data_IF_399126588291
#
_entry.id   IF_399126588291
#
_cell.length_a   1.000
_cell.length_b   1.000
_cell.length_c   1.000
_cell.angle_alpha   90.00
_cell.angle_beta   90.00
_cell.angle_gamma   90.00
#
_symmetry.space_group_name_H-M   'P 1'
#
loop_
_entity.id
_entity.type
_entity.pdbx_description
1 polymer ?
#
# COMPACT_ATOMS: atom_id res chain seq x y z
N UNK A 1 25.59 -0.90 -16.23
CA UNK A 1 25.44 -2.04 -16.13
C UNK A 1 24.43 -2.82 -17.46
N UNK A 2 24.98 -4.30 -18.23
CA UNK A 2 23.88 -4.76 -18.89
C UNK A 2 23.35 -5.78 -18.03
N UNK A 3 21.83 -5.40 -18.57
CA UNK A 3 20.70 -7.17 -17.71
C UNK A 3 19.86 -7.56 -18.73
N UNK A 4 19.77 -8.66 -18.96
CA UNK A 4 18.51 -8.96 -20.31
C UNK A 4 17.48 -9.92 -19.19
N UNK A 5 16.04 -9.39 -19.38
CA UNK A 5 15.47 -10.76 -18.59
C UNK A 5 15.06 -11.59 -20.22
N UNK A 6 15.34 -12.73 -20.29
CA UNK A 6 14.64 -13.20 -21.75
C UNK A 6 13.32 -14.51 -21.20
N UNK A 7 12.57 -14.46 -21.90
CA UNK A 7 11.47 -15.70 -22.08
C UNK A 7 10.36 -15.09 -20.99
N UNK A 8 10.31 -13.91 -20.56
CA UNK A 8 9.03 -13.27 -19.48
C UNK A 8 7.58 -13.46 -20.73
N UNK A 9 6.70 -13.06 -20.55
CA UNK A 9 5.52 -12.52 -20.55
C UNK A 9 5.31 -11.48 -19.47
N UNK A 10 5.70 -10.06 -20.94
CA UNK A 10 5.22 -8.69 -20.60
C UNK A 10 4.18 -8.75 -19.74
N UNK A 11 4.07 -7.80 -18.75
CA UNK A 11 2.85 -7.57 -19.12
C UNK A 11 2.75 -5.91 -18.65
N UNK A 12 2.24 -5.30 -19.23
CA UNK A 12 2.47 -3.65 -19.21
C UNK A 12 0.93 -2.72 -19.77
N UNK A 13 -0.30 -2.49 -18.77
CA UNK A 13 -1.51 -1.84 -18.92
C UNK A 13 -1.57 -0.98 -19.77
N UNK A 14 -0.17 0.06 -19.48
CA UNK A 14 -0.44 1.07 -20.10
C UNK A 14 -0.59 1.53 -21.38
N UNK A 15 0.62 0.43 -22.03
CA UNK A 15 0.85 0.23 -23.56
C UNK A 15 -0.39 -1.32 -24.09
N UNK A 16 -1.06 -1.82 -22.93
CA UNK A 16 -2.30 -2.82 -24.10
C UNK A 16 -1.35 -4.49 -23.79
N UNK A 17 0.47 -4.27 -23.85
CA UNK A 17 0.86 -4.99 -24.08
C UNK A 17 0.92 -6.57 -23.06
N UNK A 18 0.85 -7.50 -23.45
CA UNK A 18 0.47 -8.68 -23.60
C UNK A 18 1.33 -10.15 -24.10
N UNK A 19 2.57 -10.24 -24.21
CA UNK A 19 2.99 -10.90 -24.44
C UNK A 19 4.50 -11.61 -24.21
N UNK A 20 4.92 -12.39 -25.19
CA UNK A 20 6.33 -12.84 -24.69
C UNK A 20 7.39 -12.25 -25.15
N UNK A 21 7.91 -11.88 -24.21
CA UNK A 21 9.49 -10.85 -25.01
C UNK A 21 10.72 -10.83 -24.18
N UNK A 22 11.37 -10.22 -24.22
CA UNK A 22 12.70 -10.00 -23.64
C UNK A 22 12.82 -8.50 -23.26
N UNK A 23 12.92 -7.97 -22.19
CA UNK A 23 13.26 -7.06 -21.65
C UNK A 23 15.04 -6.48 -21.27
N UNK A 24 15.63 -5.27 -21.80
CA UNK A 24 16.58 -5.22 -22.25
C UNK A 24 17.19 -3.93 -21.44
N UNK A 25 17.52 -3.86 -20.41
CA UNK A 25 18.19 -3.17 -19.23
C UNK A 25 19.90 -2.20 -19.48
N UNK A 26 20.13 -1.41 -19.98
CA UNK A 26 21.66 -0.74 -20.01
C UNK A 26 21.70 0.61 -18.96
N UNK A 27 22.80 0.92 -17.95
CA UNK A 27 22.73 1.97 -17.30
C UNK A 27 21.82 2.64 -16.97
N UNK A 28 20.89 1.76 -15.85
CA UNK A 28 19.55 2.08 -15.19
C UNK A 28 18.21 2.16 -16.25
N UNK A 29 18.08 1.98 -17.70
CA UNK A 29 17.24 2.57 -18.71
C UNK A 29 16.83 1.14 -19.00
N UNK A 30 15.26 1.04 -19.65
CA UNK A 30 15.02 -0.21 -20.58
C UNK A 30 15.35 0.39 -22.25
N UNK A 31 16.24 -0.07 -22.73
CA UNK A 31 17.04 0.04 -24.10
C UNK A 31 15.85 -0.63 -24.76
N UNK A 32 15.53 -2.08 -24.58
CA UNK A 32 14.28 -2.07 -25.90
C UNK A 32 13.69 -3.30 -24.43
N UNK A 33 12.00 -3.49 -25.46
CA UNK A 33 10.92 -3.87 -24.69
C UNK A 33 10.27 -4.92 -25.81
N UNK A 34 10.49 -6.27 -25.87
CA UNK A 34 9.53 -7.34 -26.48
C UNK A 34 10.52 -7.44 -27.46
N UNK A 35 10.43 -8.93 -28.32
CA UNK A 35 11.14 -9.25 -29.43
C UNK A 35 12.20 -10.40 -28.82
N UNK A 36 13.10 -10.24 -29.46
CA UNK A 36 14.38 -11.41 -28.61
C UNK A 36 15.34 -10.19 -29.12
N UNK A 37 16.29 -10.66 -27.85
CA UNK A 37 17.19 -9.84 -27.54
C UNK A 37 18.88 -10.33 -27.38
N UNK A 38 19.16 -9.96 -28.07
CA UNK A 38 20.89 -10.79 -27.67
C UNK A 38 22.10 -9.76 -27.68
N UNK A 39 22.48 -9.40 -26.67
CA UNK A 39 23.05 -8.28 -26.03
C UNK A 39 24.76 -8.90 -25.65
N UNK A 40 25.65 -8.74 -26.66
CA UNK A 40 26.95 -9.44 -25.92
C UNK A 40 27.50 -8.87 -24.66
N UNK A 41 28.17 -9.72 -23.23
CA UNK A 41 28.53 -9.31 -22.28
C UNK A 41 27.56 -9.05 -21.37
N UNK A 42 26.08 -8.98 -21.97
CA UNK A 42 24.68 -8.94 -20.26
C UNK A 42 25.07 -9.70 -20.04
N UNK A 43 24.38 -9.68 -17.88
CA UNK A 43 23.65 -10.24 -17.58
C UNK A 43 22.64 -10.85 -17.86
N UNK A 44 22.14 -12.56 -17.98
CA UNK A 44 20.93 -12.82 -18.97
C UNK A 44 20.15 -13.55 -17.52
N UNK A 45 18.77 -12.53 -17.31
CA UNK A 45 18.16 -13.19 -16.24
C UNK A 45 16.91 -14.22 -17.21
N UNK A 46 16.89 -15.43 -17.19
CA UNK A 46 15.73 -16.07 -17.19
C UNK A 46 14.71 -16.47 -16.67
N UNK A 47 13.51 -15.82 -17.69
CA UNK A 47 11.94 -15.33 -16.80
C UNK A 47 11.12 -16.47 -17.35
N UNK A 48 11.18 -17.19 -18.38
CA UNK A 48 10.17 -18.29 -18.89
C UNK A 48 9.17 -18.38 -17.80
N UNK A 49 7.88 -18.64 -18.22
CA UNK A 49 6.80 -18.89 -17.23
C UNK A 49 6.69 -17.79 -16.52
N UNK A 50 7.12 -16.80 -16.26
CA UNK A 50 6.80 -16.02 -15.18
C UNK A 50 6.43 -14.28 -15.76
N UNK A 51 5.83 -13.24 -15.24
CA UNK A 51 5.30 -12.16 -15.69
C UNK A 51 6.57 -10.92 -14.90
N UNK A 52 6.72 -10.60 -16.14
CA UNK A 52 7.43 -9.48 -16.48
C UNK A 52 6.41 -7.83 -16.21
N UNK A 53 6.80 -7.42 -15.37
CA UNK A 53 5.67 -6.11 -14.80
C UNK A 53 6.34 -4.94 -14.54
N UNK A 54 5.95 -3.72 -14.92
CA UNK A 54 6.30 -2.36 -14.01
C UNK A 54 6.92 -2.95 -12.76
N UNK A 55 7.66 -2.17 -11.77
CA UNK A 55 7.49 -2.16 -10.64
C UNK A 55 6.47 -1.75 -9.77
N UNK A 56 6.64 -2.84 -8.54
CA UNK A 56 4.74 -2.56 -7.74
C UNK A 56 5.14 -1.65 -7.10
N UNK A 57 4.01 -0.62 -6.61
CA UNK A 57 4.25 0.48 -5.71
C UNK A 57 3.31 0.39 -4.56
N UNK A 58 3.22 0.68 -3.60
CA UNK A 58 2.84 0.64 -2.26
C UNK A 58 2.59 2.24 -1.50
N UNK A 59 1.02 2.53 -1.92
CA UNK A 59 1.10 3.87 -1.71
C UNK A 59 0.36 4.42 -0.06
N UNK A 60 0.95 3.02 0.74
CA UNK A 60 0.17 3.46 2.24
C UNK A 60 1.37 2.47 3.07
N UNK A 61 2.33 3.01 3.35
CA UNK A 61 3.18 1.87 4.40
C UNK A 61 3.53 3.09 5.61
N UNK A 62 4.02 2.53 6.51
CA UNK A 62 4.69 3.43 7.65
C UNK A 62 5.74 2.48 8.55
N UNK A 63 7.16 3.52 7.84
CA UNK A 63 8.39 3.01 8.07
C UNK A 63 8.89 3.15 9.32
N UNK A 64 7.94 3.88 10.22
CA UNK A 64 8.04 3.85 11.61
C UNK A 64 9.26 5.11 12.08
N UNK A 65 10.13 5.31 11.18
CA UNK A 65 11.55 6.16 11.05
C UNK A 65 11.11 7.67 10.51
N UNK A 66 11.42 8.75 11.52
CA UNK A 66 12.27 8.63 12.52
C UNK A 66 11.50 8.35 14.18
N UNK A 67 11.81 7.66 15.08
CA UNK A 67 11.63 7.77 16.64
C UNK A 67 10.50 6.29 17.06
N UNK A 68 10.51 5.92 16.41
CA UNK A 68 9.93 4.00 16.04
C UNK A 68 10.81 2.95 15.73
N UNK A 69 11.61 2.88 15.73
CA UNK A 69 12.71 2.57 14.91
C UNK A 69 12.78 0.72 15.64
N UNK A 70 12.60 0.96 16.88
CA UNK A 70 11.98 -0.45 17.11
C UNK A 70 11.14 -1.41 16.83
N UNK A 71 10.22 -0.74 15.62
CA UNK A 71 8.99 -1.27 15.42
C UNK A 71 9.23 -1.88 13.85
N UNK A 72 10.25 -0.55 13.33
CA UNK A 72 10.53 -0.56 11.98
C UNK A 72 11.51 0.35 11.51
N UNK A 73 12.23 0.41 10.26
CA UNK A 73 12.98 1.17 10.33
C UNK A 73 13.25 1.33 8.20
N UNK A 74 13.83 2.41 7.93
CA UNK A 74 13.80 3.15 6.24
C UNK A 74 14.61 1.36 5.60
N UNK A 75 15.53 1.15 6.28
CA UNK A 75 16.12 -0.06 5.84
C UNK A 75 15.76 -1.41 5.61
N UNK A 76 14.87 -1.94 6.92
CA UNK A 76 13.96 -2.78 7.04
C UNK A 76 12.80 -2.67 6.52
N UNK A 77 12.30 -2.03 6.46
CA UNK A 77 10.58 -1.68 5.55
C UNK A 77 10.86 -1.63 4.08
N UNK A 78 12.09 -1.04 3.31
CA UNK A 78 12.41 -1.16 2.29
C UNK A 78 12.86 -2.29 1.89
N UNK A 79 13.87 -3.12 2.46
CA UNK A 79 13.89 -4.52 2.03
C UNK A 79 12.64 -5.48 2.19
N UNK A 80 11.76 -5.76 3.53
CA UNK A 80 10.74 -6.52 3.15
C UNK A 80 9.78 -5.74 1.37
N UNK A 81 9.77 -4.69 1.72
CA UNK A 81 9.19 -3.84 -0.36
C UNK A 81 10.03 -4.76 -1.70
N UNK A 82 11.15 -5.09 -1.41
CA UNK A 82 12.72 -5.21 -2.42
C UNK A 82 11.56 -6.89 -2.15
N UNK A 83 11.53 -7.57 -1.34
CA UNK A 83 11.30 -9.14 -1.32
C UNK A 83 10.18 -9.36 -1.68
N UNK A 84 8.92 -8.42 -1.07
CA UNK A 84 7.59 -8.25 -2.09
C UNK A 84 7.66 -7.79 -3.51
N UNK A 85 8.13 -7.66 -4.04
CA UNK A 85 8.46 -6.95 -5.30
C UNK A 85 8.32 -5.49 -5.78
N UNK A 86 8.04 -4.59 -4.28
CA UNK A 86 7.69 -3.55 -4.60
C UNK A 86 8.77 -2.43 -4.67
N UNK A 87 8.92 -1.52 -6.01
CA UNK A 87 9.94 -1.10 -6.30
C UNK A 87 9.61 0.47 -5.70
N UNK A 88 8.99 0.76 -5.18
CA UNK A 88 8.23 2.15 -4.61
C UNK A 88 6.78 2.59 -3.64
N UNK A 89 7.62 2.30 -2.72
CA UNK A 89 6.53 2.74 -1.10
C UNK A 89 6.20 4.50 -1.26
N UNK A 90 5.26 4.76 -0.27
CA UNK A 90 4.99 5.77 -0.10
C UNK A 90 4.53 5.89 1.86
N UNK A 91 5.23 6.70 2.36
CA UNK A 91 5.38 6.52 3.72
C UNK A 91 4.67 7.75 4.37
N UNK A 92 3.80 7.15 5.55
CA UNK A 92 2.85 7.84 5.79
C UNK A 92 3.58 8.62 7.15
N UNK A 93 2.82 10.31 7.48
CA UNK A 93 3.56 10.97 8.48
C UNK A 93 3.47 10.95 9.69
N UNK A 94 3.29 9.71 10.41
CA UNK A 94 2.73 9.82 12.18
C UNK A 94 3.90 8.77 12.54
N UNK A 95 5.31 9.37 12.15
CA UNK A 95 6.53 9.30 12.82
C UNK A 95 6.54 10.12 14.02
N UNK A 96 8.23 9.92 14.92
CA UNK A 96 8.35 10.65 16.50
C UNK A 96 9.34 11.30 15.76
N UNK A 97 9.91 12.50 15.57
CA UNK A 97 8.48 13.78 15.13
C UNK A 97 7.77 13.26 14.02
N UNK A 98 6.41 13.92 14.22
CA UNK A 98 5.69 13.80 12.92
C UNK A 98 6.11 14.76 11.98
N UNK A 99 5.98 14.16 10.89
CA UNK A 99 6.43 15.11 9.49
C UNK A 99 5.97 15.96 9.23
N UNK A 100 5.75 16.96 9.87
CA UNK A 100 4.52 18.29 10.20
C UNK A 100 5.30 19.80 9.56
N UNK A 101 6.40 19.40 9.16
CA UNK A 101 7.25 20.68 8.93
C UNK A 101 9.01 20.17 8.06
N UNK A 102 8.89 20.68 7.41
CA UNK A 102 10.21 21.04 6.03
C UNK A 102 11.33 20.00 6.91
N UNK A 103 11.75 20.63 8.30
CA UNK A 103 13.33 20.00 8.76
C UNK A 103 12.96 18.62 9.36
N UNK A 104 11.84 17.93 9.91
CA UNK A 104 11.28 16.62 9.56
C UNK A 104 11.63 15.76 7.95
N UNK A 105 10.61 15.99 7.47
CA UNK A 105 10.90 15.97 5.94
C UNK A 105 12.25 15.28 5.54
N UNK A 106 13.03 16.88 5.62
CA UNK A 106 14.28 16.47 4.90
C UNK A 106 15.09 15.22 5.53
N UNK A 107 14.69 15.38 7.20
CA UNK A 107 15.62 14.50 7.29
C UNK A 107 15.37 12.95 7.53
N UNK A 108 14.07 12.86 6.81
CA UNK A 108 13.60 11.33 6.06
C UNK A 108 14.78 11.11 4.84
N UNK A 109 13.80 12.06 4.08
CA UNK A 109 14.63 12.13 2.77
C UNK A 109 16.67 11.42 2.75
N UNK A 110 17.16 12.66 3.77
CA UNK A 110 18.61 11.90 3.51
C UNK A 110 18.73 10.61 4.30
N UNK A 111 17.61 9.97 5.35
CA UNK A 111 17.61 8.75 5.70
C UNK A 111 17.68 7.94 4.69
N UNK A 112 16.52 7.86 3.44
CA UNK A 112 15.98 7.19 2.53
C UNK A 112 17.30 7.36 1.40
N UNK A 113 18.03 8.20 1.22
CA UNK A 113 19.48 8.18 0.46
C UNK A 113 20.64 7.64 1.01
N UNK A 114 20.27 7.37 2.56
CA UNK A 114 21.82 6.70 3.33
C UNK A 114 21.38 4.78 3.12
N UNK A 115 20.02 4.60 3.90
CA UNK A 115 19.45 3.71 3.59
C UNK A 115 18.53 2.67 3.09
N UNK A 116 17.99 2.92 2.26
CA UNK A 116 16.82 2.39 0.72
C UNK A 116 17.43 2.06 0.12
N UNK A 117 16.56 1.22 0.58
CA UNK A 117 16.81 -0.28 -0.98
C UNK A 117 15.89 -0.09 -2.01
N UNK A 118 14.39 0.44 -2.00
CA UNK A 118 13.58 1.03 -2.80
C UNK A 118 13.24 2.48 -3.09
N UNK A 119 12.78 2.63 -3.46
CA UNK A 119 11.98 4.49 -4.01
C UNK A 119 10.92 4.75 -2.69
N UNK A 120 10.99 5.83 -2.11
CA UNK A 120 10.47 6.02 -0.67
C UNK A 120 9.84 7.81 -1.10
N UNK A 121 8.78 7.55 -1.52
CA UNK A 121 7.99 8.83 -1.56
C UNK A 121 7.43 9.47 -0.28
N UNK A 122 7.49 10.51 0.37
CA UNK A 122 7.14 10.85 1.80
C UNK A 122 5.55 11.76 1.42
N UNK A 123 4.56 11.13 2.59
CA UNK A 123 3.59 11.99 2.83
C UNK A 123 3.91 12.75 3.99
N UNK A 124 3.34 14.51 3.89
CA UNK A 124 3.27 15.17 5.25
C UNK A 124 2.12 15.21 5.74
N UNK A 125 1.67 15.58 7.06
CA UNK A 125 0.70 15.19 7.75
C UNK A 125 -0.24 16.74 7.65
N UNK A 126 -1.12 16.67 7.52
CA UNK A 126 -2.26 17.84 7.53
C UNK A 126 -2.72 18.54 8.86
N UNK A 127 -2.18 18.27 10.06
CA UNK A 127 -2.28 18.93 10.97
C UNK A 127 -1.20 18.64 11.67
N UNK A 128 -0.55 19.67 12.14
CA UNK A 128 0.63 19.65 13.93
C UNK A 128 0.84 19.00 14.62
N UNK A 129 1.54 17.59 14.63
CA UNK A 129 1.66 17.21 15.81
C UNK A 129 0.13 15.60 15.44
N UNK A 130 -0.43 15.43 14.39
CA UNK A 130 -1.58 14.83 14.31
C UNK A 130 -2.75 14.84 15.18
N UNK A 131 -2.94 16.44 15.47
CA UNK A 131 -4.02 16.92 16.14
C UNK A 131 -5.09 17.32 15.77
N UNK A 132 -5.58 17.69 14.44
CA UNK A 132 -6.48 18.21 14.03
C UNK A 132 -6.90 19.69 14.09
N UNK A 133 -5.85 20.11 14.72
CA UNK A 133 -6.08 21.82 15.49
C UNK A 133 -5.53 22.54 14.81
N UNK A 134 -4.51 22.64 14.45
CA UNK A 134 -3.65 23.63 13.42
C UNK A 134 -3.00 22.75 12.29
N UNK A 135 -3.08 23.40 11.03
CA UNK A 135 -2.59 22.76 9.74
C UNK A 135 -0.91 22.78 10.04
N UNK A 136 -0.63 22.20 9.58
CA UNK A 136 1.23 21.79 9.63
C UNK A 136 1.34 22.80 8.01
N UNK A 137 2.56 22.97 8.08
CA UNK A 137 3.26 23.22 7.25
C UNK A 137 3.29 22.98 5.60
N UNK A 138 1.87 22.72 5.24
CA UNK A 138 1.73 22.14 4.03
C UNK A 138 2.77 23.03 2.66
N UNK A 139 2.95 23.81 2.58
CA UNK A 139 3.09 24.60 1.59
C UNK A 139 4.84 24.64 1.16
N UNK A 140 5.45 24.29 2.71
CA UNK A 140 6.82 24.58 2.68
C UNK A 140 6.90 22.48 1.90
N UNK A 141 6.03 21.70 3.11
CA UNK A 141 6.00 20.41 2.81
C UNK A 141 6.17 19.91 1.54
N UNK A 142 5.01 20.66 0.76
CA UNK A 142 5.14 20.41 -0.59
C UNK A 142 6.13 21.00 -1.51
N UNK A 143 6.37 22.05 -0.83
CA UNK A 143 7.80 22.85 -1.90
C UNK A 143 9.48 21.46 -1.91
N UNK A 144 8.89 21.16 -0.51
CA UNK A 144 10.18 20.11 -0.04
C UNK A 144 10.12 18.56 -0.60
N UNK A 145 8.76 18.48 -1.45
CA UNK A 145 8.99 17.11 -2.13
C UNK A 145 7.71 16.26 -1.60
N UNK A 146 6.70 16.64 -0.78
CA UNK A 146 6.10 16.26 -0.05
C UNK A 146 4.78 15.48 -1.39
N UNK A 147 4.22 14.14 -1.61
CA UNK A 147 3.53 14.09 -2.69
C UNK A 147 1.70 13.85 -2.18
N UNK A 148 1.96 14.20 -1.39
CA UNK A 148 -0.18 13.84 -0.76
C UNK A 148 0.30 14.76 1.14
N UNK A 149 -0.91 14.92 1.23
CA UNK A 149 -1.39 14.78 2.20
C UNK A 149 -2.13 13.57 3.94
N UNK A 150 -1.58 13.60 4.85
CA UNK A 150 -2.62 12.51 5.30
C UNK A 150 -2.01 12.57 7.46
N UNK A 151 -3.08 12.81 8.12
CA UNK A 151 -2.99 12.43 9.74
C UNK A 151 -3.23 11.29 9.78
N UNK A 152 -2.76 9.78 8.51
CA UNK A 152 -3.08 8.41 8.93
C UNK A 152 -2.70 7.80 10.36
N UNK A 153 -3.57 7.02 10.70
CA UNK A 153 -3.65 6.24 11.83
C UNK A 153 -4.54 7.27 12.96
N UNK A 154 -4.82 8.41 12.56
CA UNK A 154 -6.14 9.45 13.13
C UNK A 154 -7.17 10.16 12.30
N UNK A 155 -7.99 10.38 12.65
CA UNK A 155 -9.16 10.79 11.92
C UNK A 155 -8.90 12.37 11.77
N UNK A 156 -9.16 13.29 11.42
CA UNK A 156 -9.45 14.67 11.39
C UNK A 156 -10.65 15.35 11.87
N UNK A 157 -11.39 15.22 13.15
CA UNK A 157 -12.90 14.95 13.34
C UNK A 157 -13.39 15.78 13.03
N UNK A 158 -12.62 17.31 13.00
CA UNK A 158 -13.66 18.71 12.80
C UNK A 158 -13.49 19.04 10.97
N UNK A 159 -14.89 18.69 10.67
CA UNK A 159 -15.15 18.92 9.53
C UNK A 159 -14.62 19.81 8.66
N UNK A 160 -14.86 21.34 9.82
CA UNK A 160 -14.23 22.60 9.21
C UNK A 160 -12.69 22.66 8.96
N UNK A 161 -12.07 22.30 9.62
CA UNK A 161 -10.33 22.42 9.85
C UNK A 161 -10.72 21.02 8.38
N UNK A 162 -11.05 20.15 8.13
CA UNK A 162 -10.65 19.46 6.89
C UNK A 162 -11.21 19.93 5.62
N UNK A 163 -11.44 21.24 5.86
CA UNK A 163 -12.40 21.54 5.00
C UNK A 163 -11.18 23.11 4.43
N UNK A 164 -11.11 23.47 5.25
CA UNK A 164 -9.91 23.93 5.45
C UNK A 164 -8.04 23.78 4.76
N UNK A 165 -8.03 22.23 5.00
CA UNK A 165 -7.12 22.00 4.99
C UNK A 165 -7.32 21.20 3.22
N UNK A 166 -8.46 20.99 2.96
CA UNK A 166 -8.97 20.35 1.46
C UNK A 166 -8.37 21.68 0.38
N UNK A 167 -8.96 22.83 1.27
CA UNK A 167 -8.75 23.94 -0.17
C UNK A 167 -7.86 24.35 -0.15
N UNK A 168 -6.70 24.32 0.95
CA UNK A 168 -5.29 24.21 0.47
C UNK A 168 -4.38 23.33 -0.02
N UNK A 169 -4.37 22.16 0.39
CA UNK A 169 -4.01 20.85 -0.27
C UNK A 169 -4.24 21.15 -1.99
N UNK A 170 -5.48 21.69 -2.48
CA UNK A 170 -6.11 21.51 -3.85
C UNK A 170 -5.10 22.54 -4.45
N UNK A 171 -5.00 23.66 -3.38
CA UNK A 171 -4.45 24.99 -3.97
C UNK A 171 -2.59 24.69 -4.77
N UNK A 172 -2.19 23.90 -3.83
CA UNK A 172 -1.10 23.06 -3.85
C UNK A 172 -1.03 22.16 -5.07
N UNK A 173 -2.10 21.66 -5.36
CA UNK A 173 -2.38 20.65 -6.57
C UNK A 173 -1.82 19.24 -5.99
N UNK A 174 -2.18 18.87 -4.28
CA UNK A 174 -2.22 17.62 -3.80
C UNK A 174 -3.38 17.42 -3.18
N UNK A 175 -3.32 16.19 -3.03
CA UNK A 175 -4.60 15.61 -2.62
C UNK A 175 -4.76 15.53 -0.90
N UNK A 176 -5.70 14.86 -0.27
CA UNK A 176 -5.63 14.45 1.03
C UNK A 176 -5.69 13.29 1.03
N UNK A 177 -5.30 12.28 1.73
CA UNK A 177 -5.63 10.99 1.99
C UNK A 177 -6.12 10.80 3.81
N UNK A 178 -7.20 10.06 4.03
CA UNK A 178 -7.81 10.48 5.29
C UNK A 178 -8.14 8.64 6.00
N UNK A 179 -7.58 8.44 6.96
CA UNK A 179 -7.98 7.53 7.90
C UNK A 179 -9.29 7.43 7.88
N UNK A 180 -10.24 6.98 7.32
CA UNK A 180 -11.50 7.55 7.71
C UNK A 180 -12.11 6.84 8.81
N UNK A 181 -12.41 6.94 9.54
CA UNK A 181 -13.05 6.42 10.91
C UNK A 181 -13.43 7.01 12.37
N UNK A 182 -14.83 7.57 12.29
CA UNK A 182 -15.27 8.64 13.47
C UNK A 182 -14.96 8.00 14.82
N UNK A 183 -14.08 8.51 15.32
CA UNK A 183 -13.56 8.23 16.47
C UNK A 183 -14.29 8.38 17.87
N UNK A 184 -15.13 9.23 17.25
CA UNK A 184 -16.28 9.44 18.34
C UNK A 184 -16.97 7.85 18.76
N UNK A 185 -17.26 7.16 17.65
CA UNK A 185 -18.06 5.63 17.50
C UNK A 185 -16.59 4.72 17.54
N UNK A 186 -15.84 4.67 17.04
CA UNK A 186 -14.51 3.58 17.12
C UNK A 186 -13.60 3.32 18.17
N UNK A 187 -13.44 4.74 18.77
CA UNK A 187 -12.58 4.35 19.81
C UNK A 187 -12.35 3.14 20.61
N UNK A 188 -13.50 2.65 21.23
CA UNK A 188 -13.67 1.43 22.44
C UNK A 188 -13.56 0.59 22.00
N UNK A 189 -13.53 0.62 20.35
CA UNK A 189 -13.88 -0.95 19.95
C UNK A 189 -12.37 -1.64 19.23
N UNK A 190 -12.25 -2.75 19.19
CA UNK A 190 -11.02 -3.21 18.98
C UNK A 190 -11.03 -4.96 17.94
N UNK A 191 -11.98 -4.51 17.49
CA UNK A 191 -12.36 -5.70 16.00
C UNK A 191 -13.69 -5.31 15.53
N UNK A 192 -14.18 -5.44 14.68
CA UNK A 192 -15.13 -5.65 13.82
C UNK A 192 -16.61 -5.70 14.82
N UNK A 193 -17.63 -4.88 14.59
CA UNK A 193 -19.12 -5.18 15.64
C UNK A 193 -19.53 -6.06 15.04
N UNK A 194 -20.02 -6.83 15.45
CA UNK A 194 -20.73 -8.26 14.96
C UNK A 194 -20.93 -9.22 15.58
N UNK A 195 -21.37 -10.56 15.13
CA UNK A 195 -21.81 -11.91 15.51
C UNK A 195 -20.79 -12.47 16.55
N UNK A 196 -19.23 -12.14 15.79
CA UNK A 196 -17.60 -12.61 16.24
C UNK A 196 -17.60 -11.84 17.80
N UNK A 197 -17.68 -10.21 17.44
CA UNK A 197 -17.25 -9.72 18.63
C UNK A 197 -17.51 -9.95 19.94
N UNK A 198 -19.69 -10.07 19.68
CA UNK A 198 -19.81 -10.69 20.72
C UNK A 198 -19.92 -11.63 21.35
N UNK A 199 -19.81 -12.72 20.31
CA UNK A 199 -19.14 -14.03 21.18
C UNK A 199 -18.19 -14.35 21.64
N UNK A 200 -17.06 -13.54 21.28
CA UNK A 200 -15.79 -12.88 22.01
C UNK A 200 -15.73 -12.36 23.36
N UNK A 201 -16.87 -11.92 23.64
CA UNK A 201 -17.02 -10.71 24.64
C UNK A 201 -16.29 -9.42 24.36
N UNK A 202 -15.56 -9.32 22.93
CA UNK A 202 -14.96 -8.05 22.72
C UNK A 202 -15.81 -6.71 21.94
N UNK A 203 -15.54 -5.68 22.78
CA UNK A 203 -15.95 -4.32 22.16
C UNK A 203 -15.73 -4.43 20.59
N UNK A 204 -17.12 -3.76 19.91
CA UNK A 204 -16.58 -4.01 18.38
C UNK A 204 -16.38 -2.43 17.74
N UNK A 205 -15.91 -2.48 16.76
CA UNK A 205 -15.80 -1.16 15.81
C UNK A 205 -17.35 -1.29 14.72
N UNK A 206 -18.09 -0.68 15.45
CA UNK A 206 -19.17 -0.27 14.20
C UNK A 206 -18.51 0.25 13.01
N UNK A 207 -19.04 -0.76 11.65
CA UNK A 207 -18.91 -0.26 10.01
C UNK A 207 -19.33 1.08 10.08
N UNK A 208 -20.34 1.53 10.46
CA UNK A 208 -21.26 2.97 10.23
C UNK A 208 -20.27 4.02 10.79
N UNK A 209 -18.99 3.85 11.67
CA UNK A 209 -18.32 4.74 12.23
C UNK A 209 -17.26 5.14 10.71
N UNK A 210 -16.97 4.81 9.75
CA UNK A 210 -16.48 4.34 8.56
C UNK A 210 -17.01 4.99 7.71
N UNK A 211 -18.51 4.92 7.76
CA UNK A 211 -19.60 5.44 6.38
C UNK A 211 -20.05 6.19 6.85
N UNK A 212 -20.17 6.94 8.02
CA UNK A 212 -19.89 8.57 8.37
C UNK A 212 -18.86 9.47 8.02
N UNK A 213 -17.58 8.72 8.48
CA UNK A 213 -16.63 9.32 8.21
C UNK A 213 -15.99 9.73 6.64
N UNK A 214 -16.52 8.71 5.83
CA UNK A 214 -16.40 8.63 4.03
C UNK A 214 -17.28 9.65 3.61
N UNK A 215 -18.67 9.60 4.28
CA UNK A 215 -19.56 10.40 3.79
C UNK A 215 -19.33 11.88 4.03
N UNK A 216 -18.92 12.35 4.53
CA UNK A 216 -18.29 13.77 5.31
C UNK A 216 -17.63 13.94 3.95
N UNK A 217 -16.26 13.23 3.88
CA UNK A 217 -15.33 13.46 3.61
C UNK A 217 -15.55 13.86 1.55
N UNK A 218 -16.54 12.79 1.35
CA UNK A 218 -16.94 12.78 -0.11
C UNK A 218 -17.91 14.07 -0.04
N UNK A 219 -18.74 14.83 0.40
CA UNK A 219 -19.43 15.98 0.80
C UNK A 219 -18.12 16.99 0.51
N UNK A 220 -17.56 17.18 1.57
CA UNK A 220 -16.60 18.39 1.29
C UNK A 220 -15.54 18.04 0.03
N UNK A 221 -15.10 17.17 -0.69
CA UNK A 221 -14.39 16.87 -1.57
C UNK A 221 -15.36 17.62 -2.85
N UNK A 222 -16.81 17.46 -2.98
CA UNK A 222 -17.59 18.30 -3.60
C UNK A 222 -17.85 19.88 -3.34
N UNK A 223 -17.57 19.95 -2.32
CA UNK A 223 -17.49 21.51 -1.88
C UNK A 223 -16.44 22.23 -2.19
N UNK A 224 -15.33 21.84 -2.49
CA UNK A 224 -13.57 22.31 -2.29
C UNK A 224 -13.23 21.77 -3.73
N UNK A 225 -13.84 20.96 -4.01
CA UNK A 225 -13.08 20.69 -5.58
C UNK A 225 -11.30 19.85 -5.21
N UNK A 226 -10.85 19.66 -3.87
CA UNK A 226 -10.01 18.96 -3.65
C UNK A 226 -10.15 17.97 -4.05
N UNK A 227 -9.35 16.96 -4.41
CA UNK A 227 -9.16 15.65 -4.97
C UNK A 227 -8.65 14.85 -3.21
N UNK A 228 -9.95 13.50 -2.91
CA UNK A 228 -9.61 13.00 -1.47
C UNK A 228 -9.50 11.28 -1.80
N UNK A 229 -8.74 11.24 -1.17
CA UNK A 229 -8.28 9.70 -1.20
C UNK A 229 -9.01 9.08 -0.21
N UNK A 230 -9.42 8.44 0.11
CA UNK A 230 -10.32 7.39 1.12
C UNK A 230 -9.10 6.11 1.57
N UNK A 231 -8.79 5.59 2.83
CA UNK A 231 -7.42 5.05 3.00
C UNK A 231 -8.28 3.96 3.17
N UNK A 232 -7.83 2.59 2.60
CA UNK A 232 -7.74 1.02 3.21
C UNK A 232 -9.74 1.03 3.60
N UNK A 233 -10.49 1.58 2.68
CA UNK A 233 -11.88 1.20 3.32
C UNK A 233 -12.21 -0.59 3.20
N UNK A 234 -12.85 -0.36 4.16
CA UNK A 234 -13.24 -1.84 4.77
C UNK A 234 -14.50 -2.13 4.88
N UNK A 235 -15.40 -1.53 4.90
CA UNK A 235 -16.94 -1.42 4.98
C UNK A 235 -18.11 -1.46 3.43
N UNK A 236 -19.03 -2.78 3.52
CA UNK A 236 -19.52 -2.55 2.01
C UNK A 236 -20.25 -1.39 1.88
N UNK A 237 -20.37 -0.38 3.13
CA UNK A 237 -21.24 0.68 2.46
C UNK A 237 -20.52 2.00 1.76
N UNK A 238 -19.49 2.01 2.19
CA UNK A 238 -18.31 2.76 2.44
C UNK A 238 -17.84 2.72 0.70
N UNK A 239 -17.25 1.41 0.40
CA UNK A 239 -17.96 1.13 -1.40
C UNK A 239 -19.04 1.96 -2.40
N UNK A 240 -20.15 1.42 -1.19
CA UNK A 240 -21.49 2.58 -2.01
C UNK A 240 -21.36 3.25 -2.40
N UNK A 241 -21.17 4.10 -1.45
CA UNK A 241 -20.80 5.74 -0.92
C UNK A 241 -19.91 6.22 -2.19
N UNK A 242 -18.70 5.40 -1.92
CA UNK A 242 -17.66 6.05 -3.13
C UNK A 242 -18.20 5.56 -4.45
N UNK A 243 -18.83 4.35 -5.08
CA UNK A 243 -19.56 3.96 -5.97
C UNK A 243 -20.36 4.96 -6.77
N UNK A 244 -21.04 5.64 -5.84
CA UNK A 244 -21.82 7.09 -6.36
C UNK A 244 -21.41 7.88 -6.22
N UNK A 245 -20.61 8.57 -5.28
CA UNK A 245 -19.53 9.68 -5.54
C UNK A 245 -18.77 9.71 -6.96
N UNK A 246 -18.03 8.45 -7.54
CA UNK A 246 -17.72 8.64 -8.79
C UNK A 246 -18.76 8.74 -9.56
N UNK A 247 -20.18 8.05 -9.92
CA UNK A 247 -20.88 8.21 -10.75
C UNK A 247 -21.41 9.77 -10.89
N UNK A 248 -21.14 10.81 -9.97
CA UNK A 248 -22.05 11.84 -9.73
C UNK A 248 -20.30 13.34 -9.78
N UNK A 249 -18.93 12.32 -10.51
CA UNK A 249 -18.30 13.26 -10.58
C UNK A 249 -17.28 13.70 -9.26
N UNK A 250 -17.51 13.54 -8.01
CA UNK A 250 -17.43 13.84 -7.16
C UNK A 250 -15.40 13.52 -7.11
N UNK A 251 -15.05 14.34 -7.08
CA UNK A 251 -13.21 13.79 -7.55
C UNK A 251 -12.55 13.50 -6.11
N UNK A 252 -12.66 12.00 -6.00
CA UNK A 252 -12.20 10.65 -4.67
C UNK A 252 -11.87 9.63 -5.93
N UNK A 253 -10.81 8.93 -4.92
CA UNK A 253 -10.17 7.47 -5.55
C UNK A 253 -10.65 6.65 -3.59
N UNK A 254 -9.73 5.34 -3.95
CA UNK A 254 -9.84 4.49 -2.56
C UNK A 254 -9.00 3.22 -2.93
N UNK A 255 -8.76 3.11 -1.55
CA UNK A 255 -7.39 1.81 -1.45
C UNK A 255 -8.27 0.47 -0.93
N UNK A 256 -7.67 -0.32 -1.06
CA UNK A 256 -8.02 -1.33 -0.18
C UNK A 256 -6.81 -2.27 0.26
N UNK A 257 -6.61 -3.01 1.64
CA UNK A 257 -5.53 -3.64 1.76
C UNK A 257 -5.42 -5.36 1.21
N UNK A 258 -4.61 -5.66 1.08
CA UNK A 258 -4.80 -7.40 0.60
C UNK A 258 -5.11 -7.56 1.83
N UNK A 259 -4.94 -7.43 3.05
CA UNK A 259 -5.38 -8.19 4.50
C UNK A 259 -7.06 -8.28 4.10
N UNK A 260 -7.71 -7.21 4.20
CA UNK A 260 -8.95 -7.16 3.78
C UNK A 260 -9.68 -7.71 2.69
N UNK A 261 -9.12 -8.51 1.41
CA UNK A 261 -9.42 -8.97 0.73
C UNK A 261 -9.16 -10.46 0.79
N UNK A 262 -8.28 -10.95 2.03
CA UNK A 262 -8.05 -11.95 2.20
C UNK A 262 -8.62 -12.77 3.34
N UNK A 263 -9.29 -11.92 4.66
CA UNK A 263 -9.30 -12.50 5.61
C UNK A 263 -11.04 -12.11 5.87
N UNK A 264 -11.74 -12.53 7.06
CA UNK A 264 -12.82 -11.90 7.73
C UNK A 264 -13.11 -12.08 9.31
N UNK A 265 -13.67 -11.68 9.88
CA UNK A 265 -14.14 -11.67 10.96
C UNK A 265 -13.60 -13.21 11.80
N UNK A 266 -14.00 -14.14 11.10
CA UNK A 266 -14.57 -15.19 12.19
C UNK A 266 -12.74 -15.70 11.93
N UNK A 267 -11.47 -15.10 11.43
CA UNK A 267 -10.36 -15.43 11.94
C UNK A 267 -9.67 -14.84 12.87
N UNK A 268 -10.54 -14.06 13.39
CA UNK A 268 -10.27 -13.55 15.34
C UNK A 268 -10.92 -14.06 16.19
N UNK A 269 -11.77 -15.43 16.03
CA UNK A 269 -12.15 -16.43 16.77
C UNK A 269 -11.05 -16.77 18.54
N UNK A 270 -9.36 -16.54 17.78
CA UNK A 270 -8.63 -17.34 18.51
C UNK A 270 -8.15 -16.20 19.68
N UNK A 271 -8.69 -15.21 19.41
CA UNK A 271 -7.97 -13.63 20.15
C UNK A 271 -6.05 -13.44 19.40
N UNK A 272 -6.09 -14.28 18.34
CA UNK A 272 -4.71 -13.43 17.72
C UNK A 272 -4.56 -12.11 17.54
N UNK A 273 -3.49 -11.64 18.18
CA UNK A 273 -3.29 -9.96 18.20
C UNK A 273 -2.84 -9.69 16.51
N UNK A 274 -1.96 -10.91 15.91
CA UNK A 274 -1.67 -10.79 14.67
C UNK A 274 -2.87 -10.09 13.48
N UNK A 275 -4.13 -10.33 13.84
CA UNK A 275 -5.08 -9.96 12.90
C UNK A 275 -5.49 -9.03 13.27
N UNK A 276 -5.36 -7.66 14.57
CA UNK A 276 -5.64 -6.70 15.17
C UNK A 276 -5.34 -5.38 14.07
N UNK A 277 -6.04 -4.95 13.63
CA UNK A 277 -5.84 -3.67 12.86
C UNK A 277 -7.12 -2.63 12.46
N UNK A 278 -7.13 -2.03 12.27
CA UNK A 278 -7.68 -0.17 12.02
C UNK A 278 -7.43 0.43 10.98
N UNK A 279 -8.63 0.26 9.81
CA UNK A 279 -10.19 -0.53 10.26
C UNK A 279 -10.08 -1.71 10.36
N UNK A 280 -11.13 -2.56 11.21
CA UNK A 280 -10.82 -3.88 11.39
C UNK A 280 -10.94 -4.91 10.09
N UNK A 281 -10.54 -6.22 10.16
CA UNK A 281 -10.86 -7.07 9.01
C UNK A 281 -12.54 -7.47 9.48
N UNK A 282 -13.49 -7.12 8.52
CA UNK A 282 -14.96 -7.47 8.33
C UNK A 282 -15.53 -8.27 7.96
N UNK A 283 -16.68 -8.61 7.81
CA UNK A 283 -17.46 -9.78 7.88
C UNK A 283 -17.47 -10.05 5.87
N UNK A 284 -17.94 -11.11 5.55
CA UNK A 284 -17.65 -11.61 4.35
C UNK A 284 -18.18 -11.13 3.34
N UNK A 285 -19.50 -10.78 3.94
CA UNK A 285 -20.29 -9.46 3.03
C UNK A 285 -19.64 -8.03 2.60
N UNK A 286 -18.71 -7.76 3.61
CA UNK A 286 -17.75 -6.59 3.04
C UNK A 286 -16.78 -6.96 2.59
N UNK A 287 -15.91 -8.17 2.83
CA UNK A 287 -14.83 -8.56 1.73
C UNK A 287 -15.50 -8.42 0.62
N UNK A 288 -17.00 -9.55 0.25
CA UNK A 288 -17.35 -9.67 -1.01
C UNK A 288 -17.82 -8.40 -1.80
N UNK A 289 -17.94 -6.80 -1.11
CA UNK A 289 -17.95 -5.69 -1.28
C UNK A 289 -16.92 -5.16 -2.13
N UNK A 290 -15.82 -5.30 -1.16
CA UNK A 290 -14.66 -4.68 -1.58
C UNK A 290 -13.80 -5.61 -2.86
N UNK A 291 -14.23 -6.53 -3.23
CA UNK A 291 -13.48 -7.75 -4.22
C UNK A 291 -14.50 -7.10 -5.64
N UNK A 292 -15.57 -6.78 -5.19
CA UNK A 292 -16.68 -5.89 -6.56
C UNK A 292 -16.58 -5.02 -6.52
N UNK A 293 -15.78 -3.89 -5.75
CA UNK A 293 -15.16 -2.84 -5.74
C UNK A 293 -14.16 -2.69 -6.89
N UNK A 294 -13.25 -3.65 -6.62
CA UNK A 294 -11.74 -3.94 -7.86
C UNK A 294 -12.47 -4.06 -8.81
N UNK A 295 -13.41 -4.66 -9.50
CA UNK A 295 -13.84 -5.50 -10.15
C UNK A 295 -14.73 -4.44 -11.33
N UNK A 296 -15.48 -3.75 -10.81
CA UNK A 296 -16.24 -2.77 -11.26
C UNK A 296 -14.87 -1.29 -11.27
N UNK A 297 -14.19 -1.46 -10.73
CA UNK A 297 -13.29 0.18 -10.83
C UNK A 297 -13.93 1.24 -9.41
N UNK A 298 -14.66 1.04 -8.79
CA UNK A 298 -14.96 1.59 -7.75
C UNK A 298 -13.79 1.90 -6.99
N UNK A 299 -13.02 0.74 -6.23
CA UNK A 299 -11.73 0.52 -5.56
C UNK A 299 -10.24 0.89 -6.51
N UNK A 300 -9.31 1.85 -6.58
CA UNK A 300 -8.41 2.52 -7.48
C UNK A 300 -7.23 1.89 -7.17
N UNK A 301 -6.94 1.07 -5.98
CA UNK A 301 -5.94 0.42 -5.83
C UNK A 301 -5.61 -0.68 -4.72
N UNK A 302 -4.96 -1.36 -4.62
CA UNK A 302 -4.80 -2.64 -3.64
C UNK A 302 -3.33 -2.13 -3.20
N UNK A 303 -2.82 -1.70 -1.76
CA UNK A 303 -2.21 -1.68 -0.76
C UNK A 303 -1.81 -2.70 0.79
N UNK A 304 -0.53 -2.28 0.96
CA UNK A 304 -0.84 -2.73 2.58
C UNK A 304 -1.10 -2.35 4.04
N UNK A 305 -1.20 -1.35 3.80
CA UNK A 305 -1.30 -0.72 4.82
C UNK A 305 -0.10 -0.62 5.96
N UNK A 306 1.04 -1.46 5.53
CA UNK A 306 2.42 -1.80 6.31
C UNK A 306 2.63 -1.29 7.98
N UNK A 307 2.02 -1.68 8.63
CA UNK A 307 2.08 -1.39 10.20
C UNK A 307 2.39 -2.34 11.20
N UNK A 308 4.23 -2.46 11.18
CA UNK A 308 4.79 -3.43 11.50
C UNK A 308 4.77 -2.73 13.43
N UNK A 309 4.69 -3.67 14.29
CA UNK A 309 4.90 -3.44 15.42
C UNK A 309 6.37 -4.91 16.18
N UNK A 310 6.91 -3.85 16.78
CA UNK A 310 7.86 -4.72 18.17
C UNK A 310 6.76 -6.14 18.48
N UNK A 311 7.61 -7.14 18.76
CA UNK A 311 7.56 -8.08 18.90
C UNK A 311 6.75 -7.96 20.50
N UNK A 312 7.43 -7.28 21.23
CA UNK A 312 6.41 -7.27 22.17
C UNK A 312 5.23 -6.19 22.99
N UNK A 313 5.24 -5.74 21.89
CA UNK A 313 3.63 -4.91 21.69
C UNK A 313 2.85 -5.56 20.87
N UNK A 314 3.24 -6.57 20.27
CA UNK A 314 2.00 -7.81 19.64
C UNK A 314 1.99 -9.01 20.61
N UNK A 315 2.99 -9.59 21.35
CA UNK A 315 2.89 -10.38 22.26
C UNK A 315 2.13 -10.17 23.85
N UNK A 316 0.92 -9.70 23.60
CA UNK A 316 -0.22 -9.40 24.18
C UNK A 316 -1.38 -9.52 24.22
N UNK A 317 -2.21 -9.68 25.33
CA UNK A 317 -3.53 -10.07 24.91
C UNK A 317 -4.62 -8.95 23.90
N UNK A 318 -5.15 -9.52 23.39
CA UNK A 318 -5.88 -8.72 22.04
C UNK A 318 -6.04 -7.72 22.36
N UNK A 319 -7.12 -7.59 23.50
CA UNK A 319 -7.82 -6.24 23.28
C UNK A 319 -6.24 -4.84 23.86
N UNK A 320 -4.95 -5.62 24.28
CA UNK A 320 -3.65 -4.39 24.76
C UNK A 320 -3.05 -4.31 23.75
N UNK A 321 -3.40 -5.05 22.18
CA UNK A 321 -1.93 -5.38 21.46
C UNK A 321 -2.65 -3.89 20.43
N UNK A 322 -1.73 -3.22 19.76
CA UNK A 322 -1.68 -1.89 18.96
C UNK A 322 -2.57 -2.52 18.00
N UNK A 323 -3.18 -1.64 17.66
CA UNK A 323 -3.50 -1.94 15.52
C UNK A 323 -2.54 -1.64 14.51
N UNK A 324 -2.10 -2.93 13.84
CA UNK A 324 -1.27 -2.88 12.25
C UNK A 324 -0.87 -4.48 12.12
N UNK A 325 -0.48 -4.23 10.93
CA UNK A 325 0.08 -5.86 10.02
C UNK A 325 1.28 -5.52 9.64
N UNK A 326 1.81 -6.09 9.23
CA UNK A 326 2.74 -5.93 8.33
C UNK A 326 2.60 -7.10 7.21
N UNK A 327 2.46 -6.37 6.17
CA UNK A 327 2.06 -6.52 4.16
C UNK A 327 2.63 -6.63 3.45
N UNK A 328 3.93 -6.16 3.24
CA UNK A 328 4.75 -5.64 2.27
C UNK A 328 5.19 -7.02 1.15
N UNK A 329 5.65 -7.84 2.23
CA UNK A 329 6.09 -9.21 1.80
C UNK A 329 4.82 -10.35 1.32
N UNK A 330 3.46 -9.84 1.49
CA UNK A 330 2.31 -10.94 1.42
C UNK A 330 1.82 -10.81 0.64
N UNK A 331 1.33 -8.71 0.33
CA UNK A 331 0.70 -8.42 -0.36
C UNK A 331 0.43 -8.85 -1.64
N UNK A 332 1.56 -9.34 -2.79
CA UNK A 332 1.19 -9.76 -3.94
C UNK A 332 0.62 -11.17 -3.59
N UNK A 333 1.58 -11.98 -3.23
CA UNK A 333 0.63 -13.30 -3.24
C UNK A 333 -0.65 -13.65 -2.30
N UNK A 334 -0.73 -12.75 -1.48
CA UNK A 334 -2.64 -12.99 -1.02
C UNK A 334 -3.50 -12.39 -2.20
N UNK A 335 -3.20 -11.46 -2.55
CA UNK A 335 -3.68 -10.59 -3.67
C UNK A 335 -3.33 -12.16 -5.09
N UNK A 336 -2.48 -12.28 -5.44
CA UNK A 336 -2.69 -13.62 -6.78
C UNK A 336 -3.76 -14.70 -5.85
N UNK A 337 -3.75 -15.43 -5.13
CA UNK A 337 -4.35 -16.25 -4.24
C UNK A 337 -5.88 -15.84 -4.87
N UNK A 338 -6.32 -14.81 -4.07
CA UNK A 338 -7.56 -14.53 -3.80
C UNK A 338 -8.08 -14.06 -5.39
N UNK A 339 -7.39 -13.25 -6.07
CA UNK A 339 -8.13 -12.89 -7.43
C UNK A 339 -7.85 -13.34 -8.63
N UNK A 340 -6.39 -13.69 -8.73
CA UNK A 340 -5.58 -14.15 -9.75
C UNK A 340 -6.69 -15.92 -9.98
N UNK A 341 -5.83 -16.38 -9.01
CA UNK A 341 -5.98 -17.90 -9.26
C UNK A 341 -7.73 -18.11 -9.01
N UNK A 342 -8.59 -17.85 -8.63
CA UNK A 342 -9.48 -18.23 -8.59
C UNK A 342 -10.54 -17.45 -9.74
N UNK A 343 -9.49 -17.21 -11.09
CA UNK A 343 -10.25 -16.47 -12.06
C UNK A 343 -11.21 -15.52 -11.96
N UNK A 344 -10.78 -14.37 -10.85
CA UNK A 344 -11.91 -13.44 -10.56
C UNK A 344 -11.13 -12.24 -11.45
N UNK A 345 -9.95 -12.07 -11.55
CA UNK A 345 -8.90 -10.73 -12.30
C UNK A 345 -7.99 -11.36 -12.63
N UNK A 346 -7.59 -10.92 -13.78
CA UNK A 346 -6.38 -10.75 -14.71
C UNK A 346 -5.25 -10.36 -13.76
N UNK A 347 -4.12 -10.62 -14.32
CA UNK A 347 -2.68 -10.31 -14.07
C UNK A 347 -2.59 -8.55 -14.29
N UNK A 348 -3.26 -8.16 -15.77
CA UNK A 348 -3.20 -7.04 -16.11
C UNK A 348 -4.34 -5.72 -15.02
N UNK A 349 -5.29 -6.12 -14.49
CA UNK A 349 -5.84 -5.25 -13.70
C UNK A 349 -5.20 -5.68 -12.25
N UNK A 350 -4.39 -6.53 -11.57
CA UNK A 350 -3.96 -6.64 -10.43
C UNK A 350 -2.59 -5.78 -11.17
N UNK A 351 -2.08 -6.16 -11.68
CA UNK A 351 -0.70 -4.67 -12.10
C UNK A 351 -1.77 -3.11 -12.23
N UNK A 352 -2.23 -3.03 -12.73
CA UNK A 352 -2.48 -1.56 -12.89
C UNK A 352 -3.18 -1.26 -11.23
N UNK A 353 -4.04 -2.35 -10.68
CA UNK A 353 -3.95 -1.84 -9.00
C UNK A 353 -3.11 -1.67 -8.28
N UNK A 354 -1.87 -2.25 -8.70
CA UNK A 354 -0.79 -1.97 -7.89
C UNK A 354 0.29 -1.49 -8.33
N UNK A 355 0.53 -0.88 -9.40
CA UNK A 355 1.20 -0.27 -9.92
C UNK A 355 1.07 0.75 -10.30
N UNK A 356 0.40 1.00 -11.66
CA UNK A 356 -0.32 1.97 -12.46
C UNK A 356 -0.83 3.28 -11.97
N UNK A 357 -2.41 2.59 -11.27
CA UNK A 357 -2.95 3.46 -10.61
C UNK A 357 -2.58 4.28 -9.59
N UNK A 358 -1.24 3.71 -8.49
CA UNK A 358 -1.04 4.11 -7.33
C UNK A 358 0.03 5.25 -8.10
N UNK A 359 1.00 5.24 -8.90
CA UNK A 359 1.92 6.21 -9.79
C UNK A 359 1.46 7.01 -10.48
N UNK A 360 -0.55 7.02 -10.62
CA UNK A 360 -1.46 8.41 -11.55
C UNK A 360 -1.30 8.67 -10.26
N UNK A 361 -2.53 8.39 -9.20
CA UNK A 361 -2.93 8.91 -8.39
C UNK A 361 -1.89 9.80 -7.62
N UNK A 362 -0.68 9.39 -7.20
CA UNK A 362 0.06 10.16 -6.73
C UNK A 362 0.94 10.95 -7.50
N UNK A 363 1.11 11.18 -8.55
CA UNK A 363 1.60 11.77 -9.62
C UNK A 363 3.21 11.59 -9.78
N UNK A 364 3.77 10.26 -8.92
CA UNK A 364 5.22 10.30 -9.17
C UNK A 364 5.54 9.13 -9.89
N UNK A 365 6.81 9.01 -10.60
CA UNK A 365 7.39 8.16 -11.46
C UNK A 365 7.06 6.52 -11.02
N UNK A 366 6.98 5.94 -11.84
CA UNK A 366 6.63 4.32 -12.34
C UNK A 366 5.32 3.92 -13.10
N UNK A 367 4.82 2.47 -12.70
CA UNK A 367 3.70 2.00 -13.03
C UNK A 367 3.69 1.95 -14.53
N UNK A 368 5.09 1.74 -15.20
CA UNK A 368 4.86 1.46 -16.71
C UNK A 368 6.08 0.86 -17.15
N UNK A 369 6.35 0.13 -18.26
CA UNK A 369 7.82 -0.56 -18.68
C UNK A 369 7.68 0.84 -19.88
N UNK A 370 8.98 1.58 -19.94
CA UNK A 370 8.87 2.17 -21.63
C UNK A 370 10.06 1.79 -21.44
N UNK A 371 10.74 1.72 -23.64
CA UNK A 371 11.98 1.95 -23.67
C UNK A 371 12.69 3.46 -23.57
N UNK A 372 13.62 3.60 -22.94
CA UNK A 372 14.52 4.80 -22.27
C UNK A 372 13.79 5.36 -21.46
N UNK A 373 12.40 4.72 -20.40
CA UNK A 373 12.39 4.46 -18.73
C UNK A 373 13.32 4.27 -18.16
N UNK A 374 13.27 4.90 -16.85
CA UNK A 374 13.44 4.28 -15.61
C UNK A 374 13.27 2.45 -15.69
N UNK A 375 14.31 1.70 -15.09
CA UNK A 375 14.17 0.43 -15.26
C UNK A 375 13.60 -0.47 -13.63
N UNK A 376 12.49 0.37 -13.53
CA UNK A 376 12.03 -0.12 -12.02
C UNK A 376 10.91 -1.82 -12.41
N UNK A 377 11.38 -2.70 -12.13
CA UNK A 377 10.86 -3.90 -12.59
C UNK A 377 10.42 -5.27 -11.66
N UNK A 378 9.22 -5.38 -11.63
CA UNK A 378 8.84 -6.42 -10.83
C UNK A 378 8.87 -8.06 -11.60
N UNK A 379 9.65 -9.24 -11.26
CA UNK A 379 9.42 -10.74 -12.28
C UNK A 379 8.38 -10.96 -11.04
N UNK A 380 7.48 -11.95 -11.55
CA UNK A 380 6.61 -12.60 -10.84
C UNK A 380 6.66 -14.06 -11.12
N UNK A 381 6.92 -15.08 -10.28
CA UNK A 381 6.65 -16.51 -10.43
C UNK A 381 4.98 -16.38 -10.02
N UNK A 382 3.94 -16.61 -10.76
CA UNK A 382 3.13 -16.73 -10.43
C UNK A 382 2.29 -17.86 -9.87
N UNK A 383 2.96 -18.97 -9.81
CA UNK A 383 2.68 -20.34 -9.68
C UNK A 383 3.43 -20.87 -8.53
N UNK A 384 4.37 -19.91 -7.89
CA UNK A 384 5.22 -20.48 -6.36
C UNK A 384 4.83 -20.38 -5.51
N UNK A 385 4.19 -21.75 -5.04
CA UNK A 385 3.88 -22.20 -3.72
C UNK A 385 4.83 -22.00 -2.23
N UNK A 386 4.18 -21.22 -1.28
CA UNK A 386 5.26 -20.88 -0.14
C UNK A 386 4.41 -21.35 0.69
N UNK A 387 4.91 -21.11 1.99
CA UNK A 387 4.45 -21.33 3.94
C UNK A 387 4.80 -19.83 4.22
N UNK A 388 4.10 -18.92 4.66
CA UNK A 388 4.38 -17.64 5.24
C UNK A 388 5.18 -18.28 6.88
N UNK A 389 5.86 -17.34 6.87
CA UNK A 389 7.05 -17.65 7.85
C UNK A 389 7.29 -16.05 8.72
N UNK A 390 7.01 -15.69 9.66
CA UNK A 390 7.03 -14.19 10.28
C UNK A 390 8.90 -14.26 10.41
N UNK A 391 9.32 -15.14 11.02
CA UNK A 391 10.63 -15.20 11.44
C UNK A 391 11.86 -15.54 10.12
N UNK A 392 10.76 -15.31 8.56
CA UNK A 392 11.70 -15.52 7.31
C UNK A 392 11.35 -13.77 6.54
N UNK A 393 10.50 -13.58 7.20
CA UNK A 393 10.76 -12.10 6.50
C UNK A 393 11.57 -10.66 6.60
N UNK A 394 11.44 -10.06 5.71
CA UNK A 394 12.42 -8.92 6.32
C UNK A 394 12.03 -7.74 6.92
N UNK A 395 11.28 -7.41 7.28
CA UNK A 395 10.37 -6.80 8.43
C UNK A 395 10.59 -7.31 9.79
N UNK A 396 10.61 -6.04 10.85
CA UNK A 396 11.26 -6.72 12.10
C UNK A 396 10.11 -7.38 12.38
N UNK A 397 8.81 -7.32 12.65
CA UNK A 397 7.52 -7.93 13.24
C UNK A 397 7.81 -9.05 12.87
N UNK A 398 7.90 -10.31 14.02
CA UNK A 398 7.47 -11.42 13.74
C UNK A 398 6.01 -11.76 13.29
N UNK A 399 4.92 -11.32 14.17
CA UNK A 399 3.88 -11.14 13.70
C UNK A 399 2.95 -10.60 12.69
N UNK A 400 2.63 -11.96 11.73
CA UNK A 400 1.81 -11.96 10.74
C UNK A 400 0.28 -12.82 10.98
N UNK A 401 -0.62 -12.37 10.31
CA UNK A 401 -1.75 -13.05 10.17
C UNK A 401 -1.81 -14.49 9.26
N UNK A 402 -0.81 -14.20 8.33
CA UNK A 402 -0.41 -15.44 7.13
C UNK A 402 0.57 -16.56 8.18
N UNK A 403 0.71 -16.46 9.34
CA UNK A 403 1.53 -17.65 9.88
C UNK A 403 1.17 -19.05 9.63
N UNK A 404 1.93 -19.54 8.89
CA UNK A 404 1.54 -21.27 8.70
C UNK A 404 0.70 -21.21 6.97
N UNK A 405 0.49 -20.19 7.17
CA UNK A 405 -0.70 -20.41 5.80
C UNK A 405 0.39 -20.08 4.38
N UNK A 406 -0.42 -21.43 3.22
CA UNK A 406 0.48 -21.41 1.85
C UNK A 406 -0.27 -20.28 1.24
N UNK A 407 0.59 -19.72 0.50
CA UNK A 407 -0.11 -18.48 -0.43
C UNK A 407 0.36 -18.84 -1.39
N UNK A 408 0.23 -18.66 -3.10
CA UNK A 408 0.76 -18.95 -4.44
C UNK A 408 0.59 -17.49 -4.78
N UNK A 409 1.65 -17.63 -5.87
CA UNK A 409 2.63 -16.33 -6.24
C UNK A 409 4.04 -16.12 -5.50
N UNK A 410 4.80 -15.61 -6.39
CA UNK A 410 5.55 -14.58 -5.78
C UNK A 410 6.46 -13.71 -6.31
N UNK A 411 7.12 -12.42 -6.04
CA UNK A 411 8.02 -11.66 -6.62
C UNK A 411 9.41 -12.89 -6.80
N UNK A 412 10.15 -12.68 -7.72
CA UNK A 412 11.47 -13.82 -7.80
C UNK A 412 12.72 -12.73 -8.40
N UNK A 413 12.70 -11.64 -9.10
CA UNK A 413 13.29 -10.42 -9.04
C UNK A 413 12.54 -9.54 -9.04
N UNK A 414 13.51 -8.33 -8.44
CA UNK A 414 13.08 -6.74 -8.02
C UNK A 414 14.19 -6.18 -8.38
N UNK A 415 13.89 -5.17 -9.61
CA UNK A 415 14.87 -3.84 -9.98
C UNK A 415 14.54 -2.81 -10.09
N UNK A 416 15.27 -2.29 -9.36
CA UNK A 416 15.26 -0.53 -8.96
C UNK A 416 16.21 -0.02 -9.82
N UNK A 417 15.69 1.14 -10.41
CA UNK A 417 16.80 2.24 -11.46
C UNK A 417 17.51 1.55 -11.92
N UNK A 418 17.20 -0.04 -12.84
CA UNK A 418 18.01 -1.06 -13.27
C UNK A 418 18.98 -1.50 -12.91
N UNK A 419 19.09 -1.81 -10.87
CA UNK A 419 19.93 -2.27 -10.20
C UNK A 419 18.78 -3.88 -9.65
N UNK A 420 19.44 -4.56 -9.81
CA UNK A 420 19.19 -5.75 -8.92
C UNK A 420 18.62 -5.66 -7.33
N UNK A 421 17.83 -5.70 -7.02
CA UNK A 421 17.41 -5.22 -5.43
C UNK A 421 17.31 -6.38 -4.21
N UNK A 422 16.97 -7.50 -5.42
CA UNK A 422 16.40 -8.64 -5.00
C UNK A 422 16.28 -9.62 -6.35
N UNK A 423 16.39 -11.18 -5.71
CA UNK A 423 16.81 -11.85 -6.61
C UNK A 423 16.66 -13.66 -5.74
N UNK A 424 15.61 -14.26 -6.47
CA UNK A 424 15.34 -15.24 -5.70
C UNK A 424 14.67 -15.66 -4.24
N UNK A 425 14.17 -14.49 -4.07
CA UNK A 425 13.35 -14.16 -2.47
C UNK A 425 14.77 -13.36 -1.68
N UNK A 426 16.03 -13.46 -1.88
CA UNK A 426 16.50 -12.62 -1.04
C UNK A 426 16.91 -10.88 -1.92
N UNK A 427 17.36 -10.12 -0.69
CA UNK A 427 17.71 -8.93 -0.61
C UNK A 427 18.96 -8.82 -1.11
N UNK A 428 19.46 -8.37 -2.23
CA UNK A 428 21.22 -8.29 -2.59
C UNK A 428 21.44 -6.84 -2.12
N UNK A 429 21.06 -5.58 -1.90
CA UNK A 429 21.23 -4.33 -1.63
C UNK A 429 21.11 -4.13 -0.29
#
# INVERSE_FOLDING_TARGET
>A
MKLIIKNGTIINPVHHQHEKGDVVIEDGKIVSLGGIADVPGAEVYDAEGFFVTPGLIDMHVHLREPGQEAKEDIHTGTQAAAAGGITHVVTMANTKPVIDNMAVLRAVQKRVEEDGVVKVSIIGSVSKGLKGEQLSEMGDLSAAGAVAFSDDGHYVENANFMRRAMEYAGQLGKMIIDHAEDMTMCSDGFMNEGIISYQMGVAGRPAVGEDIAVSRDLLLSQLTGCHIHIAHVSSAKAVELIRDAKKKGIDCSTEVTAQHLYFTDDYLKNYESAFKMAPPIRTEKDRQALINGLLDGTIDAIMTDHAPHADEEKDVPFNCAPNGIAGLETSLASTLTVLYHTGKMSIDRIVELMAVNPAKLLHISGGVLEEEGTADITVIDPDKEWVVRGNELYTKSLFTPYEGISLKGKAVLTIVDGEIVMKGGKVVK
#
